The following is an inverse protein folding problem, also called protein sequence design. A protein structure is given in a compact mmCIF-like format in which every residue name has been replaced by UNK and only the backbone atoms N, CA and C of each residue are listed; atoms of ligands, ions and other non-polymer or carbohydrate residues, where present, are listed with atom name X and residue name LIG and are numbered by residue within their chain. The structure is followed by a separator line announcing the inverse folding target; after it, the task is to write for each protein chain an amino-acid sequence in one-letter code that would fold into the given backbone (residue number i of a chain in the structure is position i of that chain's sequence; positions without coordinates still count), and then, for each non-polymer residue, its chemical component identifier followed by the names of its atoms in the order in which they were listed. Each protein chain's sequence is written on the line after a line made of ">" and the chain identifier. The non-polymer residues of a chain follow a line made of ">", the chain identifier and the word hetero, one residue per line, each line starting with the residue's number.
data_IF_504353026120
#
_entry.id   IF_504353026120
#
_cell.length_a   1.000
_cell.length_b   1.000
_cell.length_c   1.000
_cell.angle_alpha   90.00
_cell.angle_beta   90.00
_cell.angle_gamma   90.00
#
_symmetry.space_group_name_H-M   'P 1'
#
loop_
_entity.id
_entity.type
_entity.pdbx_description
1 polymer ?
#
# COMPACT_ATOMS: atom_id res chain seq x y z
N UNK A 1 12.63 -4.19 -36.52
CA UNK A 1 11.75 -3.90 -34.86
C UNK A 1 12.35 -4.99 -34.07
N UNK A 2 12.67 -4.07 -32.92
CA UNK A 2 13.81 -4.36 -31.75
C UNK A 2 13.09 -5.63 -31.41
N UNK A 3 13.83 -7.17 -31.30
CA UNK A 3 12.87 -8.30 -30.87
C UNK A 3 13.00 -8.39 -29.18
N UNK A 4 13.53 -7.81 -28.33
CA UNK A 4 13.08 -7.75 -26.47
C UNK A 4 12.36 -7.07 -26.17
N UNK A 5 11.56 -6.16 -26.82
CA UNK A 5 10.25 -5.46 -25.43
C UNK A 5 8.74 -6.45 -25.84
N UNK A 6 7.95 -6.10 -24.75
CA UNK A 6 6.73 -6.37 -24.63
C UNK A 6 5.46 -5.55 -25.81
N UNK A 7 4.82 -5.73 -26.53
CA UNK A 7 4.16 -4.71 -26.72
C UNK A 7 2.63 -4.70 -26.25
N UNK A 8 2.15 -3.29 -25.78
CA UNK A 8 1.31 -2.80 -24.66
C UNK A 8 0.63 -2.02 -25.81
N UNK A 9 -1.11 -2.69 -25.92
CA UNK A 9 -1.87 -2.14 -26.85
C UNK A 9 -2.61 -1.91 -25.84
N UNK A 10 -3.46 -0.20 -26.28
CA UNK A 10 -4.61 0.84 -25.37
C UNK A 10 -5.34 1.38 -26.58
N UNK A 11 -6.93 1.04 -26.01
CA UNK A 11 -7.50 1.00 -26.95
C UNK A 11 -8.31 2.94 -27.28
N UNK A 12 -8.22 3.73 -28.13
CA UNK A 12 -8.55 4.99 -28.71
C UNK A 12 -10.20 5.19 -28.93
N UNK A 13 -10.96 5.84 -28.40
CA UNK A 13 -11.86 6.31 -28.90
C UNK A 13 -12.42 7.11 -29.81
N UNK A 14 -12.87 6.95 -30.77
CA UNK A 14 -13.39 9.00 -31.25
C UNK A 14 -15.27 8.99 -31.34
N UNK A 15 -15.06 9.85 -30.43
CA UNK A 15 -16.46 10.37 -30.12
C UNK A 15 -17.20 12.28 -30.89
N UNK A 16 -17.90 12.31 -31.63
CA UNK A 16 -18.44 13.42 -32.44
C UNK A 16 -17.10 14.30 -32.56
N UNK A 17 -16.05 13.32 -33.18
CA UNK A 17 -14.53 14.27 -33.99
C UNK A 17 -13.61 14.61 -33.07
N UNK A 18 -13.81 13.99 -31.53
CA UNK A 18 -12.92 14.41 -30.43
C UNK A 18 -12.43 13.03 -30.50
N UNK A 19 -10.97 12.72 -29.92
CA UNK A 19 -10.29 12.02 -30.08
C UNK A 19 -10.48 11.66 -28.44
N UNK A 20 -10.40 10.45 -27.87
CA UNK A 20 -10.69 9.91 -26.44
C UNK A 20 -9.99 9.03 -26.11
N UNK A 21 -9.15 8.99 -25.22
CA UNK A 21 -8.38 7.90 -24.21
C UNK A 21 -9.19 7.27 -23.16
N UNK A 22 -9.99 5.95 -23.40
CA UNK A 22 -10.87 5.61 -22.65
C UNK A 22 -10.26 5.23 -21.16
N UNK A 23 -11.25 5.06 -20.09
CA UNK A 23 -10.45 4.65 -18.75
C UNK A 23 -9.51 3.89 -18.35
N UNK A 24 -9.77 2.40 -18.91
CA UNK A 24 -8.25 1.27 -18.62
C UNK A 24 -7.32 2.12 -19.64
N UNK A 25 -7.07 2.41 -20.29
CA UNK A 25 -6.06 3.34 -21.93
C UNK A 25 -5.53 3.81 -20.62
N UNK A 26 -6.07 5.19 -20.14
CA UNK A 26 -5.26 6.07 -19.35
C UNK A 26 -4.80 5.48 -17.80
N UNK A 27 -5.64 4.70 -17.01
CA UNK A 27 -4.96 4.59 -16.32
C UNK A 27 -3.49 3.08 -16.40
N UNK A 28 -3.64 2.54 -17.43
CA UNK A 28 -2.31 2.12 -17.61
C UNK A 28 -1.07 2.84 -18.38
N UNK A 29 -1.64 3.85 -18.76
CA UNK A 29 -0.65 5.38 -19.60
C UNK A 29 0.01 6.06 -18.11
N UNK A 30 -0.59 6.32 -17.22
CA UNK A 30 -0.79 6.91 -15.85
C UNK A 30 0.59 6.14 -15.53
N UNK A 31 0.13 4.38 -15.03
CA UNK A 31 1.19 3.88 -14.49
C UNK A 31 2.67 3.91 -15.15
N UNK A 32 2.55 3.52 -16.48
CA UNK A 32 3.92 4.33 -16.89
C UNK A 32 4.22 5.34 -16.95
N UNK A 33 3.58 5.83 -16.89
CA UNK A 33 4.28 7.42 -16.81
C UNK A 33 4.80 7.51 -15.41
N UNK A 34 4.11 7.34 -14.38
CA UNK A 34 4.79 7.11 -13.00
C UNK A 34 5.93 5.87 -12.95
N UNK A 35 5.94 4.92 -13.17
CA UNK A 35 7.29 4.73 -13.12
C UNK A 35 7.99 4.44 -13.59
N UNK A 36 8.21 5.04 -14.60
CA UNK A 36 8.75 6.00 -16.04
C UNK A 36 9.47 4.88 -16.53
N UNK A 37 8.62 3.51 -16.89
CA UNK A 37 8.57 1.99 -17.70
C UNK A 37 9.06 1.81 -18.74
N UNK A 38 10.02 2.41 -19.45
CA UNK A 38 10.69 2.13 -21.10
C UNK A 38 10.41 1.05 -21.44
N UNK A 39 9.93 0.27 -20.91
CA UNK A 39 10.19 -1.31 -21.50
C UNK A 39 9.22 -2.10 -22.68
N UNK A 40 7.98 -1.32 -22.67
CA UNK A 40 6.57 -1.10 -23.17
C UNK A 40 6.94 -0.81 -24.34
N UNK A 41 6.68 -1.47 -25.58
CA UNK A 41 6.19 -0.73 -26.95
C UNK A 41 4.95 -0.35 -26.82
N UNK A 42 4.75 1.05 -27.04
CA UNK A 42 3.05 1.40 -26.94
C UNK A 42 2.53 1.50 -27.83
N UNK A 43 1.32 0.82 -28.24
CA UNK A 43 0.56 0.81 -29.43
C UNK A 43 -1.23 1.14 -29.30
N UNK A 44 -1.38 2.44 -29.50
CA UNK A 44 -2.96 3.06 -29.76
C UNK A 44 -3.41 2.39 -30.62
N UNK A 45 -4.94 1.81 -30.05
CA UNK A 45 -5.48 0.96 -31.30
C UNK A 45 -6.82 2.01 -31.39
N UNK A 46 -6.78 2.23 -32.68
CA UNK A 46 -7.89 3.37 -33.27
C UNK A 46 -8.38 2.63 -34.38
N UNK A 47 -9.44 2.86 -34.66
CA UNK A 47 -10.17 2.57 -36.30
C UNK A 47 -10.27 4.36 -36.96
N UNK A 48 -9.35 4.86 -36.31
CA UNK A 48 -9.34 5.99 -37.61
C UNK A 48 -7.78 6.74 -37.02
N UNK A 49 -7.34 6.92 -38.26
CA UNK A 49 -5.64 7.62 -37.84
C UNK A 49 -5.51 9.12 -37.13
N UNK A 50 -4.66 9.51 -36.90
CA UNK A 50 -4.56 10.72 -36.82
C UNK A 50 -4.37 10.65 -35.09
N UNK A 51 -4.73 9.33 -34.12
CA UNK A 51 -5.49 9.50 -32.96
C UNK A 51 -4.04 10.05 -32.06
N UNK A 52 -2.79 9.95 -32.59
CA UNK A 52 -1.05 10.50 -31.84
C UNK A 52 -0.98 11.83 -31.45
N UNK A 53 -1.52 12.68 -32.93
CA UNK A 53 -1.34 14.49 -33.08
C UNK A 53 -2.63 14.83 -32.00
N UNK A 54 -3.73 13.98 -32.51
CA UNK A 54 -5.19 14.59 -31.10
C UNK A 54 -4.54 14.57 -29.57
N UNK A 55 -4.12 13.38 -29.39
CA UNK A 55 -3.49 13.05 -28.03
C UNK A 55 -2.60 13.76 -27.95
N UNK A 56 -1.73 14.88 -28.22
CA UNK A 56 -0.35 15.00 -27.97
C UNK A 56 0.06 15.47 -26.85
N UNK A 57 -0.76 16.17 -26.58
CA UNK A 57 -0.84 16.84 -24.57
C UNK A 57 -1.37 15.43 -23.81
N UNK A 58 -1.70 14.45 -23.76
CA UNK A 58 -2.03 13.78 -22.47
C UNK A 58 -1.17 12.06 -22.88
N UNK A 59 0.11 12.23 -24.05
CA UNK A 59 0.72 11.16 -24.35
C UNK A 59 1.90 11.59 -23.52
N UNK A 60 2.75 10.54 -22.29
CA UNK A 60 3.80 11.25 -22.18
C UNK A 60 5.16 10.94 -23.20
N UNK A 61 5.84 11.89 -23.10
CA UNK A 61 7.00 11.95 -24.06
C UNK A 61 8.22 10.83 -23.86
N UNK A 62 7.89 10.32 -22.57
CA UNK A 62 9.04 9.26 -22.54
C UNK A 62 8.88 8.35 -22.74
N UNK A 63 7.47 7.66 -23.71
CA UNK A 63 7.24 6.38 -24.23
C UNK A 63 7.17 6.37 -25.67
N UNK A 64 7.43 5.10 -25.87
CA UNK A 64 8.18 5.15 -27.67
C UNK A 64 5.85 4.46 -28.22
N UNK A 65 5.66 5.48 -28.38
CA UNK A 65 4.17 5.16 -28.67
C UNK A 65 4.24 5.00 -30.29
N UNK A 66 2.85 4.43 -30.93
CA UNK A 66 3.07 4.15 -31.86
C UNK A 66 1.31 3.93 -32.35
N UNK A 67 0.28 4.10 -33.37
CA UNK A 67 -0.50 4.12 -33.76
C UNK A 67 -0.99 2.67 -34.71
N UNK A 68 -1.69 1.74 -34.58
CA UNK A 68 -2.04 0.73 -35.51
C UNK A 68 -3.54 0.89 -35.59
N UNK A 69 -4.21 0.44 -36.64
CA UNK A 69 -5.56 -0.04 -36.86
C UNK A 69 -5.83 -1.33 -35.96
N UNK A 70 -7.41 -1.23 -35.64
CA UNK A 70 -7.59 -2.53 -35.15
C UNK A 70 -7.91 -3.80 -36.27
N UNK A 71 -7.56 -3.87 -37.74
CA UNK A 71 -7.82 -4.58 -38.56
C UNK A 71 -6.04 -5.08 -38.59
N UNK A 72 -5.29 -4.38 -38.42
CA UNK A 72 -3.95 -4.74 -38.26
C UNK A 72 -3.44 -5.31 -37.01
N UNK A 73 -4.11 -4.72 -35.88
CA UNK A 73 -4.24 -5.48 -34.50
C UNK A 73 -3.33 -6.78 -34.92
N UNK A 74 -2.53 -7.70 -33.57
CA UNK A 74 -2.01 -9.00 -33.93
C UNK A 74 -3.32 -9.85 -33.46
N UNK A 75 -3.32 -11.00 -33.55
CA UNK A 75 -5.11 -11.76 -33.65
C UNK A 75 -5.32 -12.23 -32.30
N UNK A 76 -4.17 -12.44 -31.65
CA UNK A 76 -4.33 -12.50 -29.88
C UNK A 76 -4.77 -11.26 -29.82
N UNK A 77 -4.27 -10.08 -29.87
CA UNK A 77 -4.79 -8.96 -29.03
C UNK A 77 -5.96 -8.62 -29.70
N UNK A 78 -6.44 -8.88 -31.12
CA UNK A 78 -7.66 -8.48 -31.73
C UNK A 78 -8.63 -9.17 -30.98
N UNK A 79 -8.97 -10.38 -30.32
CA UNK A 79 -9.71 -11.51 -29.62
C UNK A 79 -9.58 -11.21 -28.38
N UNK A 80 -9.37 -10.24 -27.77
CA UNK A 80 -8.80 -9.43 -26.43
C UNK A 80 -10.05 -8.59 -25.64
N UNK A 81 -9.99 -7.98 -24.76
CA UNK A 81 -10.55 -6.68 -24.10
C UNK A 81 -9.05 -5.89 -24.01
N UNK A 82 -9.06 -4.69 -24.20
CA UNK A 82 -7.80 -3.62 -23.86
C UNK A 82 -7.83 -3.00 -23.33
N UNK A 83 -6.82 -2.71 -22.01
CA UNK A 83 -5.47 -2.96 -22.83
C UNK A 83 -4.77 -4.29 -22.73
N UNK A 84 -3.78 -5.14 -23.51
CA UNK A 84 -3.32 -6.03 -23.46
C UNK A 84 -2.23 -6.20 -24.33
N UNK A 85 -1.12 -6.81 -23.68
CA UNK A 85 0.45 -7.09 -23.49
C UNK A 85 0.57 -8.14 -24.16
N UNK A 86 1.39 -8.14 -25.27
CA UNK A 86 1.62 -9.40 -26.61
C UNK A 86 3.16 -9.13 -25.83
N UNK A 87 3.71 -10.45 -25.39
CA UNK A 87 5.36 -10.75 -25.21
C UNK A 87 5.78 -10.93 -26.61
N UNK A 88 7.14 -10.77 -26.25
CA UNK A 88 7.89 -10.68 -27.75
C UNK A 88 8.23 -11.99 -28.53
N UNK A 89 7.40 -13.04 -28.12
CA UNK A 89 7.44 -14.14 -29.13
C UNK A 89 5.82 -14.53 -29.71
N UNK A 90 5.34 -13.51 -29.26
CA UNK A 90 4.04 -12.83 -30.23
C UNK A 90 3.39 -14.14 -29.79
N UNK A 91 3.31 -15.26 -29.00
CA UNK A 91 2.42 -16.27 -28.58
C UNK A 91 1.46 -16.50 -27.07
N UNK A 92 1.99 -15.32 -26.22
CA UNK A 92 1.18 -15.27 -25.07
C UNK A 92 0.85 -13.78 -25.27
N UNK A 93 -0.98 -13.61 -24.69
CA UNK A 93 -1.38 -12.05 -24.76
C UNK A 93 -1.83 -12.09 -23.02
N UNK A 94 -1.69 -10.98 -22.53
CA UNK A 94 -1.98 -10.70 -21.22
C UNK A 94 -3.08 -9.65 -21.40
N UNK A 95 -4.29 -9.89 -21.00
CA UNK A 95 -5.48 -8.73 -21.33
C UNK A 95 -5.98 -8.26 -20.45
N UNK A 96 -6.58 -7.18 -20.21
CA UNK A 96 -7.49 -6.71 -19.05
C UNK A 96 -6.34 -5.94 -18.21
N UNK A 97 -7.15 -5.22 -17.33
CA UNK A 97 -6.62 -3.72 -16.72
C UNK A 97 -5.44 -4.16 -15.64
N UNK A 98 -6.38 -5.06 -14.66
CA UNK A 98 -5.94 -5.99 -13.50
C UNK A 98 -4.78 -6.42 -14.02
N UNK A 99 -4.90 -7.34 -15.17
CA UNK A 99 -3.46 -8.09 -15.37
C UNK A 99 -2.23 -7.55 -16.02
N UNK A 100 -2.85 -6.35 -16.76
CA UNK A 100 -1.93 -5.32 -17.23
C UNK A 100 -0.93 -4.71 -16.49
N UNK A 101 -1.53 -3.83 -15.25
CA UNK A 101 -0.94 -3.05 -14.54
C UNK A 101 -0.02 -3.72 -13.66
N UNK A 102 -0.52 -5.05 -12.92
CA UNK A 102 0.37 -6.41 -11.96
C UNK A 102 1.73 -6.53 -13.68
N UNK A 103 1.60 -6.58 -14.81
CA UNK A 103 2.70 -6.88 -15.22
C UNK A 103 3.23 -6.25 -15.57
N UNK A 104 2.98 -4.64 -15.67
CA UNK A 104 3.89 -3.49 -15.70
C UNK A 104 4.76 -3.08 -14.28
N UNK A 105 3.84 -3.55 -13.10
CA UNK A 105 4.49 -3.59 -11.80
C UNK A 105 5.51 -4.46 -11.73
N UNK A 106 5.62 -6.16 -11.96
CA UNK A 106 5.98 -6.95 -11.86
C UNK A 106 7.54 -6.54 -12.65
N UNK A 107 7.21 -6.01 -13.29
CA UNK A 107 8.23 -5.74 -14.76
C UNK A 107 9.11 -4.69 -14.36
N UNK A 108 8.74 -3.60 -13.83
CA UNK A 108 9.14 -2.20 -13.21
C UNK A 108 9.67 -2.57 -11.62
N UNK A 109 9.53 -3.72 -11.07
CA UNK A 109 10.16 -4.34 -9.65
C UNK A 109 11.33 -5.45 -10.19
N UNK A 110 11.19 -6.03 -11.13
CA UNK A 110 12.64 -6.63 -11.64
C UNK A 110 13.54 -5.46 -12.08
N UNK A 111 12.84 -4.61 -12.82
CA UNK A 111 14.42 -3.90 -13.41
C UNK A 111 14.43 -2.67 -12.02
N UNK A 112 13.82 -2.30 -11.23
CA UNK A 112 14.39 -1.64 -9.76
C UNK A 112 14.06 -2.33 -9.01
N UNK A 113 14.42 -3.43 -8.02
CA UNK A 113 14.13 -4.08 -7.18
C UNK A 113 13.92 -3.40 -5.39
N UNK A 114 14.52 -2.06 -5.78
CA UNK A 114 13.98 -1.08 -4.69
C UNK A 114 12.55 -0.72 -4.03
N UNK A 115 11.43 -1.00 -5.56
CA UNK A 115 10.31 -0.68 -5.22
C UNK A 115 9.18 -1.60 -5.41
N UNK A 116 9.53 -2.18 -3.74
CA UNK A 116 8.47 -3.54 -3.62
C UNK A 116 6.91 -3.29 -2.67
N UNK A 117 6.32 -2.48 -3.92
CA UNK A 117 5.04 -1.95 -2.87
C UNK A 117 4.05 -3.39 -4.08
N UNK A 118 3.50 -4.15 -3.07
CA UNK A 118 2.38 -4.87 -3.85
C UNK A 118 0.76 -4.33 -3.18
N UNK A 119 0.19 -4.19 -3.63
CA UNK A 119 -1.68 -3.89 -3.34
C UNK A 119 -2.10 -5.24 -2.78
N UNK A 120 -2.37 -4.68 -1.07
CA UNK A 120 -3.39 -6.10 -0.67
C UNK A 120 -5.01 -6.01 -0.85
N UNK A 121 -5.43 -5.30 -1.47
CA UNK A 121 -6.91 -4.45 -1.78
C UNK A 121 -6.83 -4.91 -3.49
N UNK A 122 -6.28 -5.94 -4.27
CA UNK A 122 -6.39 -5.84 -5.15
C UNK A 122 -7.35 -5.64 -6.49
N UNK A 123 -8.51 -6.47 -5.48
CA UNK A 123 -10.01 -6.50 -6.58
C UNK A 123 -10.55 -5.58 -6.03
N UNK A 124 -10.70 -4.47 -5.31
CA UNK A 124 -11.24 -3.11 -5.42
C UNK A 124 -10.87 -2.67 -6.08
N UNK A 125 -9.11 -2.10 -6.30
CA UNK A 125 -9.01 -1.07 -6.67
C UNK A 125 -8.21 -1.28 -8.30
N UNK A 126 -8.23 -2.72 -8.77
CA UNK A 126 -8.12 -2.85 -9.97
C UNK A 126 -9.11 -3.12 -11.12
N UNK A 127 -10.28 -3.65 -10.20
CA UNK A 127 -11.11 -4.15 -11.09
C UNK A 127 -12.61 -3.24 -10.94
N UNK A 128 -12.80 -3.28 -9.02
CA UNK A 128 -14.56 -2.91 -9.12
C UNK A 128 -14.42 -1.63 -9.04
N UNK A 129 -13.91 -0.65 -8.45
CA UNK A 129 -13.72 0.91 -9.30
C UNK A 129 -12.91 1.76 -10.29
N UNK A 130 -12.61 0.42 -10.81
CA UNK A 130 -12.37 0.92 -12.39
C UNK A 130 -13.65 1.14 -13.04
N UNK A 131 -14.31 -0.43 -12.37
CA UNK A 131 -16.14 -0.75 -13.53
C UNK A 131 -16.71 0.03 -13.09
N UNK A 132 -16.98 0.36 -12.15
CA UNK A 132 -17.90 1.41 -11.69
C UNK A 132 -17.52 2.91 -11.84
N UNK A 133 -17.22 2.90 -11.96
CA UNK A 133 -16.33 4.53 -12.48
C UNK A 133 -17.05 4.43 -13.83
N UNK A 134 -16.64 3.55 -14.96
CA UNK A 134 -16.72 3.38 -16.05
C UNK A 134 -18.24 3.15 -16.49
N UNK A 135 -19.07 2.38 -16.01
CA UNK A 135 -20.39 3.05 -15.63
C UNK A 135 -20.45 3.56 -15.33
N UNK A 136 -20.32 4.95 -14.21
CA UNK A 136 -21.03 6.02 -13.96
C UNK A 136 -20.65 6.92 -15.51
N UNK A 137 -19.87 6.77 -15.46
CA UNK A 137 -19.32 7.47 -16.80
C UNK A 137 -20.11 8.20 -18.37
N UNK A 138 -20.62 6.21 -18.52
CA UNK A 138 -21.66 5.87 -19.57
C UNK A 138 -22.84 7.09 -19.73
N UNK A 139 -23.99 7.61 -18.27
CA UNK A 139 -24.32 7.94 -17.74
C UNK A 139 -24.39 8.90 -16.37
N UNK A 140 -23.36 9.90 -16.71
CA UNK A 140 -23.34 11.17 -15.68
C UNK A 140 -24.66 11.52 -15.19
N UNK A 141 -25.82 11.69 -15.81
CA UNK A 141 -27.27 12.81 -15.50
C UNK A 141 -28.36 12.18 -15.28
N UNK A 142 -28.00 10.99 -14.51
CA UNK A 142 -29.27 10.29 -13.99
C UNK A 142 -29.45 10.47 -12.72
N UNK A 143 -30.59 11.02 -12.73
CA UNK A 143 -31.44 11.73 -12.06
C UNK A 143 -31.48 10.95 -10.28
N UNK A 144 -31.01 9.93 -9.84
CA UNK A 144 -30.58 9.21 -8.66
C UNK A 144 -29.10 8.43 -8.89
N UNK A 145 -28.26 9.41 -8.73
CA UNK A 145 -26.96 9.14 -8.90
C UNK A 145 -26.69 9.06 -7.36
N UNK A 146 -26.88 7.60 -6.87
CA UNK A 146 -25.67 7.45 -5.16
C UNK A 146 -24.21 7.17 -5.69
N UNK A 147 -23.27 7.79 -4.92
CA UNK A 147 -21.89 6.78 -5.13
C UNK A 147 -22.10 5.59 -5.57
N UNK A 148 -21.17 4.94 -6.12
CA UNK A 148 -21.42 3.66 -6.93
C UNK A 148 -20.65 2.72 -5.39
N UNK A 149 -21.20 1.81 -5.29
CA UNK A 149 -20.53 1.19 -4.09
C UNK A 149 -19.34 0.38 -3.70
N UNK A 150 -18.45 0.69 -4.57
CA UNK A 150 -17.09 0.61 -5.01
C UNK A 150 -16.29 1.59 -3.99
N UNK A 151 -17.11 3.04 -4.38
CA UNK A 151 -16.31 4.02 -4.04
C UNK A 151 -16.61 4.44 -2.62
N UNK A 152 -17.98 3.78 -2.37
CA UNK A 152 -18.62 3.89 -1.05
C UNK A 152 -17.72 2.90 -0.01
N UNK A 153 -16.93 2.05 -0.69
CA UNK A 153 -16.94 0.98 0.12
C UNK A 153 -14.97 1.78 0.15
N UNK A 154 -14.66 1.99 -0.53
CA UNK A 154 -13.41 2.85 -0.41
C UNK A 154 -13.17 4.06 0.44
N UNK A 155 -14.44 5.06 0.56
CA UNK A 155 -14.53 6.22 1.70
C UNK A 155 -14.67 5.64 3.13
N UNK A 156 -15.54 4.20 3.18
CA UNK A 156 -15.78 3.34 4.32
C UNK A 156 -13.85 3.02 5.06
N UNK A 157 -13.49 2.44 3.92
CA UNK A 157 -11.77 2.03 4.26
C UNK A 157 -11.06 3.18 4.93
N UNK A 158 -10.86 4.27 3.63
CA UNK A 158 -10.24 5.52 4.95
C UNK A 158 -10.79 5.94 5.87
N UNK A 159 -11.93 5.57 6.58
CA UNK A 159 -12.19 5.69 7.71
C UNK A 159 -11.96 4.70 8.64
N UNK A 160 -11.77 4.04 8.44
CA UNK A 160 -11.21 3.05 9.01
C UNK A 160 -9.68 2.95 9.54
N UNK A 161 -9.18 2.87 11.08
CA UNK A 161 -7.99 3.01 12.09
C UNK A 161 -6.78 2.34 11.04
N UNK A 162 -5.88 2.90 10.66
CA UNK A 162 -4.73 1.61 10.12
C UNK A 162 -4.03 1.40 11.64
N UNK A 163 -4.13 0.10 11.01
CA UNK A 163 -2.92 -0.78 11.98
C UNK A 163 -1.46 -1.20 10.64
N UNK A 164 -0.23 -0.73 11.44
CA UNK A 164 1.05 -1.16 11.15
C UNK A 164 2.12 -1.38 11.87
N UNK A 165 3.09 -2.44 11.82
CA UNK A 165 3.49 -3.37 12.58
C UNK A 165 4.73 -2.22 13.75
N UNK A 166 4.69 -1.02 13.61
CA UNK A 166 4.88 -0.28 14.40
C UNK A 166 3.93 0.39 15.50
N UNK A 167 2.94 0.03 14.97
CA UNK A 167 1.97 1.14 15.30
C UNK A 167 1.68 2.25 16.64
N UNK A 168 1.84 1.39 17.86
CA UNK A 168 1.75 1.25 19.17
C UNK A 168 3.09 2.89 19.54
N UNK A 169 4.21 2.38 18.57
CA UNK A 169 5.30 3.56 18.46
C UNK A 169 4.98 4.93 17.98
N UNK A 170 4.27 4.24 16.93
CA UNK A 170 3.39 5.73 16.25
C UNK A 170 2.85 6.29 16.67
N UNK A 171 1.87 5.82 17.22
CA UNK A 171 1.09 6.49 18.05
C UNK A 171 1.29 7.47 18.81
N UNK A 172 2.29 6.70 19.93
CA UNK A 172 3.07 7.73 21.15
C UNK A 172 3.67 8.74 20.57
N UNK A 173 4.27 8.13 18.97
CA UNK A 173 5.05 9.84 18.68
C UNK A 173 4.16 10.97 18.29
N UNK A 174 2.71 10.27 17.79
CA UNK A 174 1.42 11.20 17.45
C UNK A 174 0.95 12.32 18.66
N UNK A 175 0.97 11.19 19.61
CA UNK A 175 0.71 11.69 20.92
C UNK A 175 1.95 13.17 21.62
N UNK A 176 2.87 12.18 21.47
CA UNK A 176 4.25 13.58 21.80
C UNK A 176 3.88 14.82 20.87
N UNK A 177 3.68 14.27 19.44
CA UNK A 177 3.44 15.78 18.71
C UNK A 177 2.87 16.81 19.26
N UNK A 178 1.44 16.06 19.00
CA UNK A 178 0.33 16.82 19.60
C UNK A 178 0.22 17.66 21.02
N UNK A 179 0.93 17.30 22.17
CA UNK A 179 0.97 17.29 23.28
C UNK A 179 2.40 18.65 23.48
N UNK A 180 2.94 18.80 22.29
CA UNK A 180 4.06 20.03 22.27
C UNK A 180 3.29 21.19 20.83
N UNK A 181 2.62 21.09 20.35
CA UNK A 181 1.97 21.78 19.61
C UNK A 181 1.28 22.42 20.84
N UNK A 182 0.13 21.68 21.28
CA UNK A 182 -0.66 22.71 22.42
C UNK A 182 0.21 23.30 23.72
N UNK A 183 1.50 23.00 23.64
CA UNK A 183 2.55 24.26 24.59
C UNK A 183 2.80 24.92 23.91
N UNK A 184 2.70 24.94 22.23
CA UNK A 184 3.56 26.20 21.44
C UNK A 184 2.64 27.25 21.20
N UNK A 185 1.40 26.64 21.26
CA UNK A 185 0.18 27.43 21.09
C UNK A 185 -0.08 28.18 22.19
N UNK A 186 0.58 28.09 23.35
CA UNK A 186 0.70 28.96 24.75
C UNK A 186 1.47 29.58 25.28
N UNK A 187 2.34 30.12 24.32
CA UNK A 187 3.44 31.38 24.47
C UNK A 187 3.25 32.56 23.64
N UNK A 188 2.70 33.61 24.61
CA UNK A 188 2.79 34.34 23.99
C UNK A 188 3.85 35.61 23.06
N UNK A 189 3.58 35.31 21.92
CA UNK A 189 4.32 36.65 21.30
C UNK A 189 6.16 36.63 21.03
N UNK A 190 6.70 36.95 19.76
CA UNK A 190 6.48 38.23 18.64
C UNK A 190 7.38 37.86 17.34
N UNK A 191 6.50 37.84 16.47
CA UNK A 191 7.42 38.52 14.89
C UNK A 191 6.59 38.31 13.74
N UNK A 192 5.79 39.48 13.25
CA UNK A 192 5.28 39.11 11.76
C UNK A 192 5.84 38.78 10.67
N UNK A 193 5.07 37.14 10.42
CA UNK A 193 5.06 36.60 9.13
C UNK A 193 4.09 36.41 8.39
N UNK A 194 3.59 37.01 7.81
CA UNK A 194 2.03 36.49 6.65
C UNK A 194 1.77 35.76 7.31
N UNK A 195 0.17 35.56 7.37
CA UNK A 195 -0.68 34.84 7.44
C UNK A 195 -1.06 33.75 6.57
N UNK A 196 -0.87 34.15 5.52
CA UNK A 196 -0.88 32.73 4.00
C UNK A 196 0.19 31.53 4.09
N UNK A 197 -1.01 30.82 4.05
CA UNK A 197 -0.04 28.92 4.40
C UNK A 197 1.13 28.39 5.27
N UNK A 198 0.06 28.23 6.40
CA UNK A 198 0.21 27.52 7.58
C UNK A 198 -0.62 26.30 7.99
N UNK A 199 0.40 24.97 7.23
CA UNK A 199 -0.17 23.66 8.32
C UNK A 199 -1.60 23.47 7.75
N UNK A 200 -2.37 23.61 7.14
CA UNK A 200 -3.17 22.49 6.93
C UNK A 200 -2.89 21.11 6.74
N UNK A 201 -1.73 20.50 6.27
CA UNK A 201 -1.47 19.12 6.08
C UNK A 201 -1.29 18.71 7.66
N UNK A 202 -2.28 17.45 8.12
CA UNK A 202 -1.84 16.93 9.30
C UNK A 202 -0.34 16.19 9.06
N UNK A 203 0.35 15.98 10.78
CA UNK A 203 1.66 15.45 10.75
C UNK A 203 1.75 13.86 10.07
N UNK A 204 0.78 13.44 9.93
CA UNK A 204 0.94 12.02 9.33
C UNK A 204 1.68 12.51 7.38
N UNK A 205 1.23 13.67 7.32
CA UNK A 205 1.32 13.65 5.50
C UNK A 205 2.73 13.99 5.13
N UNK A 206 3.56 15.24 6.02
CA UNK A 206 4.78 15.61 5.94
C UNK A 206 5.31 14.20 6.18
N UNK A 207 5.56 13.40 7.45
CA UNK A 207 5.60 12.10 7.58
C UNK A 207 6.31 11.02 6.42
N UNK A 208 4.72 10.93 5.89
CA UNK A 208 4.88 10.14 4.71
C UNK A 208 5.97 10.46 3.43
N UNK A 209 5.55 11.69 3.29
CA UNK A 209 6.15 12.69 2.17
C UNK A 209 7.78 11.99 2.72
N UNK A 210 7.69 12.90 3.84
CA UNK A 210 9.68 12.36 4.05
C UNK A 210 9.93 10.28 3.89
N UNK A 211 9.39 10.24 4.13
CA UNK A 211 9.89 8.46 3.46
C UNK A 211 9.58 8.05 2.47
N UNK A 212 8.87 9.32 1.43
CA UNK A 212 8.82 9.38 -0.28
C UNK A 212 10.55 9.88 -0.52
N UNK A 213 10.78 10.98 0.02
CA UNK A 213 12.29 11.84 -0.51
C UNK A 213 13.38 10.86 0.31
N UNK A 214 14.73 10.00 -0.64
CA UNK A 214 15.55 9.52 -0.59
C UNK A 214 16.59 10.45 -0.10
N UNK A 215 16.26 11.36 0.60
CA UNK A 215 17.38 12.19 1.74
C UNK A 215 17.27 11.91 2.79
N UNK A 216 18.06 11.07 3.20
CA UNK A 216 18.35 10.28 4.18
C UNK A 216 17.82 11.38 5.59
N UNK A 217 16.88 10.22 5.99
CA UNK A 217 16.30 11.07 7.25
C UNK A 217 17.51 11.02 8.28
N UNK A 218 17.92 12.53 8.30
CA UNK A 218 19.02 12.78 9.31
C UNK A 218 18.50 12.25 11.14
N UNK A 219 19.34 11.12 11.42
CA UNK A 219 18.78 10.85 12.87
C UNK A 219 18.56 11.79 14.09
N UNK A 220 17.18 11.51 13.71
CA UNK A 220 16.11 12.30 14.73
C UNK A 220 16.90 12.00 15.98
N UNK A 221 17.87 12.88 16.87
CA UNK A 221 18.49 13.08 18.20
C UNK A 221 17.44 12.24 18.89
N UNK A 222 17.82 11.23 19.36
CA UNK A 222 17.42 10.17 20.66
C UNK A 222 16.87 10.60 21.88
N UNK A 223 16.03 11.85 21.75
CA UNK A 223 15.22 12.49 22.74
C UNK A 223 14.76 11.71 23.75
N UNK A 224 15.38 11.04 25.21
CA UNK A 224 15.02 10.19 25.71
C UNK A 224 12.96 10.30 25.98
N UNK A 225 12.14 9.38 25.51
CA UNK A 225 10.95 9.53 25.29
C UNK A 225 10.63 9.75 26.74
N UNK A 226 9.66 10.98 27.04
CA UNK A 226 9.24 11.10 28.03
C UNK A 226 8.32 10.40 28.93
N UNK A 227 8.32 10.35 30.04
CA UNK A 227 7.93 9.26 30.96
C UNK A 227 6.41 9.27 31.16
N UNK A 228 5.83 10.50 30.53
CA UNK A 228 4.57 10.47 30.43
C UNK A 228 3.70 9.69 29.60
N UNK A 229 4.52 10.08 28.11
CA UNK A 229 4.08 9.30 27.25
C UNK A 229 4.16 7.64 27.31
N UNK A 230 4.87 7.22 28.02
CA UNK A 230 5.36 5.86 28.21
C UNK A 230 4.66 5.01 29.39
N UNK A 231 3.95 5.57 29.86
CA UNK A 231 3.02 5.77 30.64
C UNK A 231 0.98 5.17 30.18
N UNK A 232 1.19 5.71 29.17
CA UNK A 232 -0.26 5.71 28.45
C UNK A 232 -1.04 4.77 28.30
N UNK A 233 -1.74 4.09 28.34
CA UNK A 233 -2.44 2.56 27.79
C UNK A 233 -2.35 2.80 26.63
N UNK A 234 -2.29 1.81 25.72
CA UNK A 234 -2.42 1.26 24.05
C UNK A 234 -3.85 1.99 24.10
N UNK A 235 -4.44 1.81 24.55
CA UNK A 235 -6.43 2.25 24.08
C UNK A 235 -6.86 3.72 24.47
N UNK A 236 -5.76 4.22 24.86
CA UNK A 236 -5.88 5.80 25.13
C UNK A 236 -5.39 6.64 24.07
N UNK A 237 -4.46 5.81 23.25
CA UNK A 237 -3.18 6.67 22.17
C UNK A 237 -4.24 6.77 20.86
N UNK A 238 -3.87 7.99 20.54
CA UNK A 238 -4.56 8.81 19.38
C UNK A 238 -4.74 7.63 18.01
N UNK A 239 -5.50 7.44 17.50
CA UNK A 239 -5.86 6.13 16.10
C UNK A 239 -5.08 7.11 15.00
N UNK A 240 -4.42 6.47 14.36
CA UNK A 240 -3.86 6.38 13.21
C UNK A 240 -4.70 6.81 12.03
N UNK A 241 -4.47 7.87 10.97
CA UNK A 241 -5.63 7.86 10.24
C UNK A 241 -5.39 7.48 8.81
N UNK A 242 -5.88 6.55 8.13
CA UNK A 242 -5.21 6.66 6.18
C UNK A 242 -4.71 8.33 5.82
N UNK A 243 -3.83 8.00 5.74
CA UNK A 243 -2.93 9.32 4.49
C UNK A 243 -3.51 8.69 3.63
N UNK A 244 -2.90 7.61 2.68
CA UNK A 244 -3.31 7.12 1.04
C UNK A 244 -3.67 6.29 1.66
N UNK A 245 -4.19 5.24 0.34
CA UNK A 245 -5.54 3.99 0.15
C UNK A 245 -5.16 3.31 1.24
N UNK A 246 -4.35 2.98 1.32
CA UNK A 246 -3.86 1.31 2.28
C UNK A 246 -3.30 1.57 3.32
N UNK A 247 -2.90 2.81 4.12
CA UNK A 247 -2.80 3.07 5.34
C UNK A 247 -1.68 4.77 5.16
N UNK A 248 -0.81 4.33 5.83
CA UNK A 248 0.13 5.62 5.92
C UNK A 248 1.31 6.19 4.92
N UNK A 249 1.35 4.95 3.82
CA UNK A 249 2.43 5.19 3.21
C UNK A 249 2.02 5.04 1.87
N UNK A 250 2.21 5.90 1.10
CA UNK A 250 1.81 6.10 -0.46
C UNK A 250 2.30 4.60 -1.14
N UNK A 251 1.48 3.95 -1.59
CA UNK A 251 1.30 2.73 -2.63
C UNK A 251 1.46 2.41 -4.07
N UNK A 252 1.65 1.95 -4.92
CA UNK A 252 1.22 2.18 -6.22
C UNK A 252 -0.42 1.53 -6.29
N UNK A 253 -1.06 1.23 -5.08
CA UNK A 253 -2.67 1.36 -4.96
C UNK A 253 -3.02 3.05 -5.50
N UNK A 254 -2.78 4.28 -4.59
CA UNK A 254 -2.95 4.83 -5.02
C UNK A 254 -2.47 5.85 -6.42
N UNK A 255 -1.33 5.18 -7.27
CA UNK A 255 -1.01 5.55 -8.78
C UNK A 255 -2.49 5.22 -9.07
N UNK A 256 -2.88 3.84 -9.23
CA UNK A 256 -3.93 3.00 -10.23
C UNK A 256 -5.36 3.28 -9.63
N UNK A 257 -5.48 4.00 -8.71
CA UNK A 257 -7.02 4.61 -8.60
C UNK A 257 -6.63 6.14 -8.73
N UNK A 258 -5.62 7.00 -8.91
CA UNK A 258 -5.96 8.13 -9.03
C UNK A 258 -6.68 8.53 -10.42
N UNK A 259 -6.17 7.74 -11.71
CA UNK A 259 -7.26 8.64 -12.86
C UNK A 259 -8.81 8.05 -12.89
N UNK A 260 -9.46 7.29 -12.10
CA UNK A 260 -10.47 6.38 -11.87
C UNK A 260 -11.12 7.66 -11.41
N UNK A 261 -10.87 7.60 -10.04
CA UNK A 261 -11.01 8.43 -9.14
C UNK A 261 -11.70 9.85 -9.22
N UNK A 262 -10.17 10.58 -10.36
CA UNK A 262 -10.06 12.22 -11.04
C UNK A 262 -11.27 12.36 -11.90
N UNK A 263 -11.37 11.23 -12.82
CA UNK A 263 -12.54 11.02 -13.71
C UNK A 263 -13.80 10.83 -13.02
N UNK A 264 -14.03 10.22 -12.05
CA UNK A 264 -15.11 10.17 -11.61
C UNK A 264 -15.74 11.33 -10.61
N UNK A 265 -14.72 12.45 -9.50
CA UNK A 265 -14.87 13.40 -9.57
C UNK A 265 -14.99 14.75 -9.87
N UNK A 266 -14.12 14.66 -11.53
CA UNK A 266 -14.92 15.82 -12.55
C UNK A 266 -16.30 15.43 -12.79
N UNK A 267 -16.72 14.12 -13.32
CA UNK A 267 -17.85 13.99 -13.55
C UNK A 267 -19.24 14.61 -12.40
N UNK A 268 -18.53 14.42 -11.02
CA UNK A 268 -19.23 14.53 -9.81
C UNK A 268 -19.45 15.94 -9.95
N UNK A 269 -18.24 16.58 -10.27
CA UNK A 269 -18.49 17.84 -10.13
C UNK A 269 -19.20 19.18 -10.94
N UNK A 270 -19.22 18.44 -12.29
CA UNK A 270 -20.01 18.72 -13.82
C UNK A 270 -21.56 18.95 -13.26
N UNK A 271 -21.96 17.66 -12.78
CA UNK A 271 -23.14 16.87 -13.03
C UNK A 271 -23.90 16.58 -11.96
N UNK A 272 -23.52 16.14 -10.49
CA UNK A 272 -24.16 16.27 -9.33
C UNK A 272 -23.14 16.30 -7.85
N UNK A 273 -22.92 17.64 -7.69
CA UNK A 273 -21.88 18.80 -6.68
C UNK A 273 -22.29 18.34 -5.34
N UNK A 274 -23.58 18.13 -5.28
CA UNK A 274 -24.07 17.74 -3.93
C UNK A 274 -23.58 16.09 -3.26
N UNK A 275 -23.16 15.28 -4.58
CA UNK A 275 -22.58 14.26 -4.05
C UNK A 275 -21.03 14.06 -3.30
N UNK A 276 -20.67 15.38 -3.93
CA UNK A 276 -18.60 15.27 -3.20
C UNK A 276 -19.06 15.36 -1.88
N UNK A 277 -20.19 15.92 -1.02
CA UNK A 277 -20.35 16.40 0.27
C UNK A 277 -20.54 15.05 0.93
N UNK A 278 -20.85 13.75 0.55
CA UNK A 278 -20.90 12.66 0.64
C UNK A 278 -19.34 11.30 1.16
N UNK A 279 -18.42 12.34 0.18
CA UNK A 279 -17.43 11.54 -0.20
C UNK A 279 -16.19 12.39 0.88
N UNK A 280 -15.97 13.26 1.77
CA UNK A 280 -14.94 13.95 2.27
C UNK A 280 -13.80 13.17 2.55
N UNK A 281 -13.97 11.59 2.83
CA UNK A 281 -12.42 11.23 2.96
C UNK A 281 -11.37 10.80 1.75
N UNK A 282 -12.65 10.62 0.38
CA UNK A 282 -12.00 10.50 -1.08
C UNK A 282 -11.56 11.74 -1.53
N UNK A 283 -12.14 12.98 -1.54
CA UNK A 283 -11.76 13.88 -1.72
C UNK A 283 -10.26 14.73 -0.69
N UNK A 284 -9.93 13.94 0.27
CA UNK A 284 -9.03 14.54 0.93
C UNK A 284 -8.18 13.51 0.76
N UNK A 285 -8.11 12.02 0.69
CA UNK A 285 -6.97 11.48 -0.29
C UNK A 285 -6.57 12.01 -1.67
N UNK A 286 -7.59 12.20 -2.28
CA UNK A 286 -7.76 13.15 -3.78
C UNK A 286 -6.34 14.14 -3.60
N UNK A 287 -6.77 15.35 -3.04
CA UNK A 287 -5.72 16.42 -2.09
C UNK A 287 -4.44 15.50 -1.93
N UNK A 288 -4.43 14.93 -1.09
CA UNK A 288 -3.10 14.02 -0.72
C UNK A 288 -1.98 13.65 -1.29
N UNK A 289 -3.01 12.84 -2.27
CA UNK A 289 -1.76 11.95 -3.84
C UNK A 289 -1.39 13.25 -4.51
N UNK A 290 -1.85 14.19 -4.70
CA UNK A 290 -1.97 15.55 -5.90
C UNK A 290 -0.17 15.71 -5.40
N UNK A 291 0.11 15.65 -3.89
CA UNK A 291 0.78 16.70 -3.12
C UNK A 291 2.25 15.52 -3.32
N UNK A 292 2.18 14.21 -4.28
CA UNK A 292 3.19 13.29 -4.24
C UNK A 292 4.03 13.90 -5.62
N UNK A 293 5.16 14.29 -5.23
CA UNK A 293 6.23 14.72 -6.17
C UNK A 293 5.91 14.12 -7.99
N UNK A 294 6.23 12.18 -7.57
CA UNK A 294 5.94 11.71 -9.00
C UNK A 294 4.75 11.29 -9.27
N UNK A 295 3.38 11.53 -8.63
CA UNK A 295 2.07 11.66 -9.32
C UNK A 295 2.22 13.10 -9.91
N UNK A 296 2.20 14.11 -9.63
CA UNK A 296 2.43 15.31 -10.25
C UNK A 296 2.84 15.75 -11.95
N UNK A 297 4.32 14.92 -12.18
CA UNK A 297 4.71 14.87 -12.93
C UNK A 297 3.94 13.57 -13.95
N UNK A 298 3.25 12.88 -13.51
CA UNK A 298 2.64 11.59 -14.53
C UNK A 298 2.02 12.03 -14.65
N UNK A 299 0.70 13.11 -13.90
CA UNK A 299 -0.58 13.79 -14.50
C UNK A 299 -0.05 14.76 -15.36
N UNK A 300 0.73 15.98 -15.54
CA UNK A 300 1.70 16.61 -16.53
C UNK A 300 1.65 16.44 -17.79
N UNK A 301 2.54 14.68 -17.59
CA UNK A 301 2.53 13.84 -18.71
C UNK A 301 1.52 13.27 -19.85
N UNK A 302 0.86 13.26 -18.77
CA UNK A 302 -0.60 12.45 -18.97
C UNK A 302 -1.75 13.27 -19.79
N UNK A 303 -1.24 14.73 -19.25
CA UNK A 303 -2.54 15.74 -18.99
C UNK A 303 -4.07 15.84 -18.70
N UNK A 304 -3.48 15.45 -17.20
CA UNK A 304 -4.36 14.89 -16.32
C UNK A 304 -4.36 16.68 -15.68
N UNK A 305 -5.38 17.41 -15.44
CA UNK A 305 -5.32 18.68 -15.03
C UNK A 305 -5.89 18.16 -13.53
N UNK A 306 -5.65 18.32 -12.73
CA UNK A 306 -5.77 18.39 -11.45
C UNK A 306 -6.35 19.55 -10.68
N UNK A 307 -7.17 19.62 -10.40
CA UNK A 307 -7.95 20.21 -9.20
C UNK A 307 -8.20 20.03 -7.63
N UNK A 308 -8.39 21.44 -6.83
CA UNK A 308 -8.55 21.10 -5.92
C UNK A 308 -10.04 21.57 -4.94
N UNK A 309 -10.43 20.30 -5.26
CA UNK A 309 -11.93 20.13 -4.31
C UNK A 309 -11.84 20.60 -3.08
N UNK A 310 -13.11 21.58 -2.81
CA UNK A 310 -13.37 21.88 -1.29
C UNK A 310 -13.57 21.07 -0.29
N UNK A 311 -13.04 20.80 0.77
CA UNK A 311 -13.35 19.43 1.84
C UNK A 311 -14.17 20.42 3.09
N UNK A 312 -15.54 19.58 2.68
CA UNK A 312 -16.16 19.90 3.85
C UNK A 312 -15.45 19.78 5.26
N UNK A 313 -15.24 20.58 6.36
CA UNK A 313 -14.46 19.90 7.54
C UNK A 313 -15.42 19.22 8.22
N UNK A 314 -14.84 18.06 8.56
CA UNK A 314 -15.43 17.05 9.42
C UNK A 314 -15.58 18.11 10.84
N UNK A 315 -16.59 18.31 11.28
CA UNK A 315 -16.66 18.80 12.90
C UNK A 315 -16.92 17.39 13.47
N UNK A 316 -15.86 16.62 14.44
CA UNK A 316 -16.08 16.19 15.13
C UNK A 316 -17.55 15.15 15.87
N UNK A 317 -18.29 15.57 15.12
CA UNK A 317 -19.53 15.05 15.67
C UNK A 317 -19.90 13.39 14.96
N UNK A 318 -20.11 12.56 15.55
CA UNK A 318 -19.44 10.96 15.24
C UNK A 318 -21.21 10.62 14.82
N UNK A 319 -21.34 11.18 14.44
CA UNK A 319 -22.80 10.56 13.40
C UNK A 319 -23.11 9.32 12.97
N UNK A 320 -24.31 8.41 13.54
CA UNK A 320 -24.70 7.08 13.71
C UNK A 320 -24.39 6.79 11.78
N UNK A 321 -23.34 5.28 11.97
CA UNK A 321 -23.51 5.22 10.26
C UNK A 321 -24.79 4.53 9.86
N UNK A 322 -25.64 4.85 8.87
CA UNK A 322 -26.28 3.68 8.69
C UNK A 322 -26.12 2.19 8.02
N UNK A 323 -26.98 1.96 8.92
CA UNK A 323 -26.33 0.19 8.31
C UNK A 323 -26.67 0.17 7.53
N UNK A 324 -26.11 -0.48 5.94
CA UNK A 324 -26.14 -1.17 4.52
C UNK A 324 -26.22 -2.44 4.47
N UNK A 325 -26.66 -3.15 3.77
CA UNK A 325 -26.47 -4.75 3.91
C UNK A 325 -25.52 -5.34 3.19
N UNK A 326 -24.63 -6.08 4.25
CA UNK A 326 -23.56 -6.77 3.77
C UNK A 326 -23.23 -7.56 2.86
N UNK A 327 -22.77 -7.40 1.73
CA UNK A 327 -22.58 -8.21 0.77
C UNK A 327 -21.79 -9.50 1.39
N UNK A 328 -22.39 -10.65 0.85
CA UNK A 328 -21.57 -11.52 1.85
C UNK A 328 -19.65 -11.68 1.38
N UNK A 329 -19.38 -11.41 2.74
CA UNK A 329 -17.98 -10.85 2.86
C UNK A 329 -17.84 -12.67 3.22
N UNK A 330 -16.74 -13.34 3.21
CA UNK A 330 -16.10 -14.65 2.97
C UNK A 330 -16.62 -14.67 4.94
N UNK A 331 -17.14 -15.23 5.62
CA UNK A 331 -17.18 -15.37 6.77
C UNK A 331 -15.23 -15.02 7.26
N UNK A 332 -15.26 -14.17 7.88
CA UNK A 332 -14.08 -14.34 8.76
C UNK A 332 -14.23 -16.05 9.72
N UNK A 333 -12.71 -16.22 9.65
CA UNK A 333 -12.59 -17.63 10.60
C UNK A 333 -12.97 -17.06 11.80
N UNK A 334 -13.59 -17.56 13.12
CA UNK A 334 -13.52 -17.34 13.73
C UNK A 334 -12.20 -16.76 14.92
N UNK A 335 -12.36 -15.29 15.44
CA UNK A 335 -11.58 -14.79 15.50
C UNK A 335 -10.42 -15.49 16.40
N UNK A 336 -8.96 -16.42 16.03
CA UNK A 336 -8.03 -16.82 16.43
C UNK A 336 -7.77 -15.63 17.19
N UNK A 337 -7.93 -15.92 18.41
CA UNK A 337 -6.84 -14.84 19.55
C UNK A 337 -5.37 -15.42 19.29
N UNK A 338 -4.70 -14.98 18.49
CA UNK A 338 -3.46 -14.81 17.96
C UNK A 338 -3.09 -14.43 19.14
N UNK A 339 -2.33 -15.47 19.47
CA UNK A 339 -1.54 -15.17 20.85
C UNK A 339 -0.61 -14.58 20.91
N UNK A 340 -0.69 -13.45 21.27
CA UNK A 340 0.37 -12.18 20.93
C UNK A 340 1.31 -11.90 22.65
N UNK A 341 2.19 -12.87 22.89
CA UNK A 341 3.11 -13.01 23.77
C UNK A 341 4.47 -13.46 23.49
N UNK A 342 5.11 -12.85 24.12
CA UNK A 342 6.83 -13.37 23.73
C UNK A 342 6.76 -15.15 24.39
N UNK A 343 8.34 -15.62 24.67
CA UNK A 343 7.90 -16.82 25.63
C UNK A 343 7.81 -16.95 26.86
N UNK A 344 8.01 -15.82 27.79
CA UNK A 344 7.73 -15.84 29.18
C UNK A 344 6.02 -15.24 29.34
N UNK A 345 5.43 -14.88 28.36
CA UNK A 345 3.94 -14.35 28.85
C UNK A 345 3.52 -15.18 28.41
N UNK A 346 4.04 -16.82 27.52
CA UNK A 346 3.30 -17.83 27.29
C UNK A 346 2.81 -18.70 28.33
N UNK A 347 4.72 -19.27 28.84
CA UNK A 347 4.96 -19.66 30.01
C UNK A 347 4.05 -19.43 31.40
N UNK A 348 3.99 -18.06 31.54
CA UNK A 348 2.94 -18.18 32.84
C UNK A 348 1.69 -18.21 32.34
N UNK A 349 1.38 -18.17 31.32
CA UNK A 349 -0.60 -18.52 31.24
C UNK A 349 -0.47 -20.00 30.95
N UNK A 350 0.61 -20.88 30.80
CA UNK A 350 0.28 -22.21 30.78
C UNK A 350 0.63 -22.48 32.12
N UNK A 351 1.15 -22.51 32.97
CA UNK A 351 1.83 -22.27 34.79
C UNK A 351 -0.04 -22.28 34.90
N UNK A 352 -0.84 -20.80 34.73
CA UNK A 352 -2.00 -20.44 35.76
C UNK A 352 -2.81 -21.60 35.16
N UNK A 353 -2.66 -22.17 33.95
CA UNK A 353 -3.81 -23.16 33.62
C UNK A 353 -3.44 -24.63 33.63
N UNK A 354 -2.72 -24.90 34.59
CA UNK A 354 -2.21 -26.55 35.12
C UNK A 354 -1.00 -27.09 34.05
N UNK A 355 -0.76 -26.55 32.73
CA UNK A 355 -0.16 -27.06 31.95
C UNK A 355 1.50 -26.49 32.32
N UNK A 356 2.20 -27.51 32.34
CA UNK A 356 4.21 -27.44 32.69
C UNK A 356 4.17 -27.70 31.36
N UNK A 357 5.48 -26.58 30.64
CA UNK A 357 6.17 -26.42 29.95
C UNK A 357 7.25 -27.38 30.11
N UNK A 358 7.65 -28.83 29.89
CA UNK A 358 8.65 -29.84 29.73
C UNK A 358 9.56 -29.59 28.68
N UNK A 359 10.78 -29.08 29.16
CA UNK A 359 11.42 -28.87 28.51
C UNK A 359 12.67 -29.77 27.91
N UNK A 360 13.00 -29.78 26.40
CA UNK A 360 13.94 -31.31 26.36
C UNK A 360 14.79 -30.68 25.32
N UNK A 361 16.26 -31.59 25.43
CA UNK A 361 17.62 -30.90 25.02
C UNK A 361 17.99 -30.68 23.16
N UNK A 362 18.04 -30.16 22.77
CA UNK A 362 17.65 -30.17 21.09
C UNK A 362 18.38 -31.07 20.98
N UNK A 363 17.79 -31.79 20.03
CA UNK A 363 18.63 -33.10 19.34
C UNK A 363 19.75 -33.00 18.76
N UNK A 364 20.29 -31.93 18.34
CA UNK A 364 22.17 -32.06 18.13
C UNK A 364 22.55 -30.72 18.60
N UNK A 365 23.37 -31.09 19.94
CA UNK A 365 23.86 -29.66 20.63
C UNK A 365 24.72 -29.05 20.00
N UNK A 366 25.78 -30.42 19.45
CA UNK A 366 27.16 -30.47 18.72
C UNK A 366 27.17 -28.73 17.22
N UNK A 367 25.90 -28.76 17.25
CA UNK A 367 25.80 -28.12 15.82
C UNK A 367 26.22 -26.71 15.97
N UNK A 368 27.13 -26.15 15.52
CA UNK A 368 27.57 -24.72 15.63
C UNK A 368 27.73 -24.35 13.93
N UNK A 369 26.77 -23.09 13.87
CA UNK A 369 26.96 -22.70 12.51
C UNK A 369 28.16 -21.62 12.40
N UNK A 370 28.90 -22.25 11.46
CA UNK A 370 30.06 -21.17 11.09
C UNK A 370 29.70 -20.13 9.67
N UNK A 371 29.66 -19.13 10.53
CA UNK A 371 29.20 -17.99 10.00
C UNK A 371 30.40 -17.33 8.86
N UNK A 372 31.93 -17.85 8.88
CA UNK A 372 32.70 -17.52 7.82
C UNK A 372 32.19 -18.28 6.56
N UNK A 373 31.80 -19.50 6.03
CA UNK A 373 31.82 -20.03 5.54
C UNK A 373 30.20 -19.77 4.61
N UNK A 374 29.25 -19.17 5.47
CA UNK A 374 27.66 -19.08 4.65
C UNK A 374 27.81 -17.96 3.86
N UNK A 375 27.29 -17.83 2.47
CA UNK A 375 27.14 -16.64 1.72
C UNK A 375 26.93 -15.41 1.98
N UNK A 376 27.51 -14.51 1.90
CA UNK A 376 27.55 -13.35 2.68
C UNK A 376 26.34 -12.44 2.48
N UNK A 377 25.28 -12.55 1.91
CA UNK A 377 23.82 -12.52 1.75
C UNK A 377 22.91 -13.07 2.70
N UNK A 378 23.55 -14.07 4.09
CA UNK A 378 22.61 -14.72 4.61
C UNK A 378 23.35 -14.01 6.20
N UNK A 379 24.42 -13.76 5.83
CA UNK A 379 25.33 -13.20 7.18
C UNK A 379 23.96 -11.88 7.99
N UNK A 380 24.03 -11.72 9.08
CA UNK A 380 23.45 -10.37 9.06
C UNK A 380 24.26 -9.37 9.52
N UNK A 381 25.15 -9.04 8.98
CA UNK A 381 26.45 -7.93 9.38
C UNK A 381 26.36 -7.42 7.45
N UNK A 382 26.19 -7.71 6.38
CA UNK A 382 25.57 -7.30 4.87
C UNK A 382 24.59 -5.94 5.07
N UNK A 383 23.60 -6.58 5.75
CA UNK A 383 21.98 -5.62 5.51
C UNK A 383 22.52 -4.28 6.31
N UNK A 384 23.22 -3.68 6.32
CA UNK A 384 23.04 -2.02 6.91
C UNK A 384 22.66 -1.84 8.31
N UNK A 385 23.34 -2.93 8.87
CA UNK A 385 23.09 -2.49 10.50
C UNK A 385 24.72 -2.87 11.27
N UNK A 386 25.37 -1.49 10.83
CA UNK A 386 26.33 -1.03 11.86
C UNK A 386 25.64 -1.32 13.16
N UNK A 387 25.59 -1.59 14.20
CA UNK A 387 25.25 -1.64 15.65
C UNK A 387 25.27 -3.10 16.34
N UNK A 388 25.56 -3.09 17.43
CA UNK A 388 25.38 -3.75 18.75
C UNK A 388 24.44 -5.08 18.42
N UNK A 389 23.12 -4.92 17.65
CA UNK A 389 21.92 -5.81 17.33
C UNK A 389 22.16 -6.65 16.21
N UNK A 390 23.36 -6.40 15.13
CA UNK A 390 23.57 -7.63 14.32
C UNK A 390 24.53 -8.49 15.64
N UNK A 391 25.94 -8.30 16.13
CA UNK A 391 26.67 -8.52 16.97
C UNK A 391 25.97 -9.63 17.79
N UNK A 392 24.33 -8.91 18.72
CA UNK A 392 23.83 -9.72 19.40
C UNK A 392 23.02 -10.63 18.64
N UNK A 393 22.86 -10.82 17.15
CA UNK A 393 22.14 -11.67 16.77
C UNK A 393 22.79 -12.87 16.46
N UNK A 394 24.08 -12.45 15.57
CA UNK A 394 25.53 -13.77 15.99
C UNK A 394 25.75 -14.46 16.98
N UNK A 395 25.59 -13.25 17.91
CA UNK A 395 25.98 -13.91 19.12
C UNK A 395 24.94 -14.68 19.92
N UNK A 396 23.37 -14.44 19.57
CA UNK A 396 22.47 -15.49 20.33
C UNK A 396 22.65 -16.45 20.24
N UNK A 397 22.89 -17.31 18.91
CA UNK A 397 23.08 -18.64 18.73
C UNK A 397 24.18 -19.29 19.59
N UNK A 398 24.99 -18.22 19.91
CA UNK A 398 26.68 -18.45 19.95
C UNK A 398 26.74 -18.33 22.11
N UNK A 399 26.14 -17.12 22.44
CA UNK A 399 25.73 -16.76 23.72
C UNK A 399 25.20 -17.71 24.61
N UNK A 400 23.86 -18.19 23.74
CA UNK A 400 23.26 -19.42 24.57
C UNK A 400 23.90 -20.69 24.74
N UNK A 401 24.35 -21.04 23.62
CA UNK A 401 25.46 -21.59 24.21
C UNK A 401 26.32 -21.68 25.28
N UNK A 402 27.14 -20.56 25.53
CA UNK A 402 27.85 -20.05 26.29
C UNK A 402 27.70 -19.71 27.57
N UNK A 403 26.17 -19.03 27.70
CA UNK A 403 25.66 -19.02 29.02
C UNK A 403 25.31 -20.37 30.00
N UNK A 404 24.66 -21.48 29.42
CA UNK A 404 24.69 -22.67 30.00
C UNK A 404 25.82 -23.58 30.10
N UNK A 405 27.54 -22.60 29.52
CA UNK A 405 28.29 -23.62 30.02
C UNK A 405 28.95 -23.48 31.68
N UNK A 406 28.25 -22.23 31.96
CA UNK A 406 28.76 -21.63 33.21
C UNK A 406 27.55 -21.79 34.45
N UNK A 407 26.78 -22.34 34.31
CA UNK A 407 25.51 -22.15 35.04
C UNK A 407 24.80 -23.52 34.47
N UNK A 408 25.15 -25.02 35.03
CA UNK A 408 25.05 -26.04 34.73
C UNK A 408 23.47 -26.62 34.56
N UNK A 409 22.80 -26.11 33.52
CA UNK A 409 21.52 -26.77 33.15
C UNK A 409 21.14 -26.39 31.62
N UNK A 410 20.97 -27.30 31.01
CA UNK A 410 21.07 -27.20 29.24
C UNK A 410 19.94 -26.69 28.79
N UNK A 411 20.07 -27.05 27.62
CA UNK A 411 19.27 -26.08 26.38
C UNK A 411 18.45 -26.96 26.36
N UNK A 412 16.46 -26.20 25.98
CA UNK A 412 15.34 -26.52 26.31
C UNK A 412 14.96 -25.84 25.29
N UNK A 413 13.93 -26.93 24.01
CA UNK A 413 13.07 -26.90 23.39
C UNK A 413 11.95 -27.15 24.13
N UNK A 414 10.47 -26.36 23.83
CA UNK A 414 9.49 -26.81 24.44
C UNK A 414 8.33 -27.74 24.06
N UNK A 415 7.80 -28.80 25.12
CA UNK A 415 7.02 -29.47 24.79
C UNK A 415 5.45 -29.56 25.48
N UNK A 416 4.25 -29.94 25.24
CA UNK A 416 2.99 -29.61 25.74
C UNK A 416 2.36 -30.59 26.14
N UNK A 417 2.52 -31.21 27.40
CA UNK A 417 1.77 -32.49 27.65
C UNK A 417 0.63 -32.25 27.97
N UNK A 418 -0.65 -32.50 28.40
CA UNK A 418 -2.36 -32.25 28.93
C UNK A 418 -2.11 -33.20 29.81
N UNK A 419 -3.14 -32.76 31.05
CA UNK A 419 -3.13 -33.46 31.80
C UNK A 419 -4.11 -34.83 32.26
N UNK A 420 -3.71 -35.47 32.04
CA UNK A 420 -4.57 -37.34 32.39
C UNK A 420 -4.46 -37.70 31.43
N UNK A 421 -3.74 -39.21 31.63
CA UNK A 421 -3.87 -40.66 31.06
C UNK A 421 -2.47 -41.14 31.34
N UNK A 422 -2.65 -41.99 33.05
CA UNK A 422 -2.14 -43.17 33.36
C UNK A 422 -2.44 -44.16 32.70
N UNK A 423 -1.50 -44.99 32.17
CA UNK A 423 -1.65 -46.37 31.60
C UNK A 423 -1.56 -46.94 30.02
N UNK A 424 -0.46 -47.48 29.92
CA UNK A 424 -0.70 -48.31 29.05
C UNK A 424 -0.56 -48.04 27.29
N UNK A 425 0.70 -47.96 26.73
CA UNK A 425 1.16 -49.08 25.52
C UNK A 425 2.60 -49.43 25.29
N UNK A 426 3.09 -49.78 26.10
CA UNK A 426 4.63 -51.01 25.41
C UNK A 426 4.42 -51.50 24.34
N UNK A 427 5.24 -51.30 23.37
CA UNK A 427 5.35 -52.42 22.51
C UNK A 427 5.36 -51.80 20.63
N UNK A 428 6.33 -51.98 19.94
CA UNK A 428 6.55 -52.04 19.11
C UNK A 428 6.19 -50.40 18.10
N UNK A 429 7.74 -49.75 17.40
CA UNK A 429 8.13 -50.74 16.08
C UNK A 429 9.64 -50.39 15.95
N UNK A 430 10.40 -51.52 15.65
CA UNK A 430 11.53 -51.19 14.71
C UNK A 430 12.19 -49.93 14.37
#
# INVERSE_FOLDING_TARGET
>A
MNPERSSLFLEVCHNNEAVILPLHSSIALFLLSYTECKWFQVYLVSDQPGSIEALAGCLPNSLAVSEVTRAEAPALVAACRLPAVLEPNRRFCRAGLAVVLRHIIQTTCCLEPERKDVSRWTKLCELDISSAVEDHLRNPTEKRLHPPAALLQLEHRLAEPVKVHNDDKLRRHKLQQQKNSDRNSQTPETQLKDPSLKNEYGLEMSAALAKLSLDEVSPVAATRERSDVRKVKTTELPELEHVFAEGLYFTLTDVVLLPCVHQYLISLQNHAPHILLQLPLLLRWYQRVQEVPGVRRATEDCGIVLFCPQVPQLSSTRADAPQYPQSKQESPAPPQEHFVGGPRPTLTKLQEHGIEAIFSPHPCPTWTLDWEILPAAVNPTEEVMKCQRAEKKIREPDDEFLRRATSGTDAQDLMIVPPGKHDSIRDNIL
#
